data_IF_579433049186
#
_entry.id   IF_579433049186
#
_cell.length_a   1.000
_cell.length_b   1.000
_cell.length_c   1.000
_cell.angle_alpha   90.00
_cell.angle_beta   90.00
_cell.angle_gamma   90.00
#
_symmetry.space_group_name_H-M   'P 1'
#
loop_
_entity.id
_entity.type
_entity.pdbx_description
1 polymer ?
#
# COMPACT_ATOMS: atom_id res chain seq x y z
N UNK A 1 -25.23 8.57 2.81
CA UNK A 1 -25.54 7.89 3.34
C UNK A 1 -24.27 8.58 4.80
N UNK A 2 -24.29 8.06 5.56
CA UNK A 2 -23.24 8.63 6.98
C UNK A 2 -22.54 7.44 7.34
N UNK A 3 -20.82 8.14 6.51
CA UNK A 3 -19.87 6.99 6.63
C UNK A 3 -19.00 7.77 7.91
N UNK A 4 -18.69 6.08 8.29
CA UNK A 4 -17.72 6.67 9.61
C UNK A 4 -16.24 6.01 8.93
N UNK A 5 -15.24 6.68 9.04
CA UNK A 5 -13.77 6.54 8.45
C UNK A 5 -12.91 6.28 9.77
N UNK A 6 -12.31 5.13 10.17
CA UNK A 6 -11.80 5.00 10.90
C UNK A 6 -10.02 5.13 10.23
N UNK A 7 -8.94 6.29 10.94
CA UNK A 7 -7.50 6.25 10.32
C UNK A 7 -7.72 7.25 8.91
N UNK A 8 -8.80 7.96 9.14
CA UNK A 8 -9.24 8.59 7.72
C UNK A 8 -7.97 9.88 6.91
N UNK A 9 -6.93 10.05 8.08
CA UNK A 9 -5.63 10.84 8.10
C UNK A 9 -4.33 9.84 7.32
N UNK A 10 -4.48 9.11 7.37
CA UNK A 10 -3.24 8.06 6.50
C UNK A 10 -3.22 8.62 5.59
N UNK A 11 -1.79 8.08 4.31
CA UNK A 11 -1.85 8.54 2.55
C UNK A 11 -3.16 7.74 2.05
N UNK A 12 -3.54 6.92 2.09
CA UNK A 12 -5.00 5.70 1.47
C UNK A 12 -6.27 6.77 2.21
N UNK A 13 -6.13 6.62 3.31
CA UNK A 13 -7.37 7.06 4.16
C UNK A 13 -7.86 8.63 3.52
N UNK A 14 -6.72 9.39 3.97
CA UNK A 14 -7.23 11.31 3.12
C UNK A 14 -8.06 11.05 1.76
N UNK A 15 -7.29 9.82 0.94
CA UNK A 15 -8.10 9.97 -0.50
C UNK A 15 -9.49 9.38 -0.51
N UNK A 16 -9.43 8.09 0.21
CA UNK A 16 -11.09 7.81 0.79
C UNK A 16 -12.00 8.62 1.01
N UNK A 17 -11.48 9.28 2.02
CA UNK A 17 -12.13 10.75 2.74
C UNK A 17 -12.81 11.54 1.63
N UNK A 18 -11.87 12.59 1.28
CA UNK A 18 -11.61 13.06 -0.44
C UNK A 18 -12.90 12.54 -0.99
N UNK A 19 -12.94 11.08 -1.76
CA UNK A 19 -13.34 10.67 -2.71
C UNK A 19 -15.03 10.42 -1.99
N UNK A 20 -15.27 9.95 -0.79
CA UNK A 20 -16.66 9.81 -0.45
C UNK A 20 -17.19 11.12 -0.07
N UNK A 21 -16.72 12.27 0.50
CA UNK A 21 -17.23 13.73 0.49
C UNK A 21 -17.27 13.97 -1.57
N UNK A 22 -16.94 13.82 -1.76
CA UNK A 22 -16.94 14.07 -3.86
C UNK A 22 -17.80 13.61 -4.18
N UNK A 23 -18.30 11.82 -3.66
CA UNK A 23 -19.48 11.31 -3.58
C UNK A 23 -20.82 11.56 -2.96
N UNK A 24 -20.25 12.84 -2.09
CA UNK A 24 -21.96 13.09 -1.62
C UNK A 24 -22.23 12.52 -0.12
N UNK A 25 -21.33 11.81 0.21
CA UNK A 25 -21.67 10.99 1.79
C UNK A 25 -21.27 12.15 2.90
N UNK A 26 -21.76 11.99 3.99
CA UNK A 26 -21.35 12.73 5.02
C UNK A 26 -20.99 11.74 5.84
N UNK A 27 -19.17 12.29 5.93
CA UNK A 27 -18.60 11.54 6.52
C UNK A 27 -17.88 12.26 8.23
N UNK A 28 -17.25 11.33 9.10
CA UNK A 28 -16.97 11.12 10.34
C UNK A 28 -15.58 10.44 10.02
N UNK A 29 -14.90 11.47 10.90
CA UNK A 29 -12.98 10.09 10.75
C UNK A 29 -12.84 10.61 11.73
N UNK A 30 -12.61 9.47 12.62
CA UNK A 30 -11.82 9.07 13.90
C UNK A 30 -10.44 8.87 13.52
N UNK A 31 -9.39 9.78 14.30
CA UNK A 31 -8.22 10.00 13.91
C UNK A 31 -7.89 10.34 15.43
N UNK A 32 -5.97 9.81 15.82
CA UNK A 32 -5.36 10.07 16.63
C UNK A 32 -4.81 11.84 17.08
N UNK A 33 -5.38 12.57 16.21
CA UNK A 33 -4.79 13.62 16.41
C UNK A 33 -3.95 14.20 16.20
N UNK A 34 -2.69 13.39 15.13
CA UNK A 34 -1.37 13.41 15.63
C UNK A 34 -0.76 13.82 13.82
N UNK A 35 -1.37 14.09 12.84
CA UNK A 35 -1.42 14.79 11.63
C UNK A 35 -1.99 15.54 11.60
N UNK A 36 -1.62 16.97 10.93
CA UNK A 36 -1.67 18.18 10.31
C UNK A 36 -2.96 17.26 9.22
N UNK A 37 -3.91 17.80 8.66
CA UNK A 37 -4.82 16.28 8.17
C UNK A 37 -5.27 17.74 6.76
N UNK A 38 -5.45 17.00 5.62
CA UNK A 38 -6.01 17.87 4.71
C UNK A 38 -7.34 17.62 4.58
N UNK A 39 -7.93 17.16 5.37
CA UNK A 39 -9.43 16.75 4.55
C UNK A 39 -10.48 17.76 4.54
N UNK A 40 -11.42 17.49 3.84
CA UNK A 40 -12.24 18.39 3.28
C UNK A 40 -12.97 19.43 4.05
N UNK A 41 -13.17 20.35 3.80
CA UNK A 41 -13.86 21.39 4.79
C UNK A 41 -15.89 20.73 4.69
N UNK A 42 -16.11 20.41 5.77
CA UNK A 42 -17.40 19.55 6.27
C UNK A 42 -17.09 18.08 6.35
N UNK A 43 -16.13 17.32 6.68
CA UNK A 43 -15.67 16.25 7.72
C UNK A 43 -15.71 16.90 8.74
N UNK A 44 -16.75 15.60 9.90
CA UNK A 44 -16.82 15.82 11.10
C UNK A 44 -15.32 14.94 11.71
N UNK A 45 -14.16 15.62 12.49
CA UNK A 45 -13.13 15.07 13.00
C UNK A 45 -13.51 14.80 14.82
N UNK A 46 -13.56 13.30 14.99
CA UNK A 46 -13.45 12.90 16.23
C UNK A 46 -12.16 12.48 16.67
N UNK A 47 -11.57 13.25 17.75
CA UNK A 47 -10.64 12.89 17.98
C UNK A 47 -10.22 11.59 19.27
N UNK A 48 -9.44 10.76 19.10
CA UNK A 48 -9.62 9.30 20.07
C UNK A 48 -8.75 8.22 19.00
N UNK A 49 -7.98 7.57 20.03
CA UNK A 49 -7.66 6.53 19.49
C UNK A 49 -8.55 5.13 19.69
N UNK A 50 -8.36 4.38 17.89
CA UNK A 50 -9.25 3.53 17.97
C UNK A 50 -8.78 2.16 18.82
N UNK A 51 -8.15 2.33 19.40
CA UNK A 51 -7.70 1.01 20.25
C UNK A 51 -8.25 1.22 21.93
N UNK A 52 -8.81 2.24 22.09
CA UNK A 52 -9.70 2.48 22.98
C UNK A 52 -11.16 1.84 22.51
N UNK A 53 -11.68 0.78 22.92
CA UNK A 53 -12.96 0.24 23.06
C UNK A 53 -13.91 1.12 23.22
N UNK A 54 -13.92 1.72 24.74
CA UNK A 54 -14.76 2.96 25.24
C UNK A 54 -14.95 4.44 24.18
N UNK A 55 -13.89 4.92 23.72
CA UNK A 55 -13.69 6.22 22.48
C UNK A 55 -13.88 5.38 21.13
N UNK A 56 -14.10 4.21 20.40
CA UNK A 56 -15.07 4.28 19.43
C UNK A 56 -16.22 3.64 19.83
N UNK A 57 -16.25 3.19 20.69
CA UNK A 57 -17.92 2.80 21.20
C UNK A 57 -18.88 4.38 21.12
N UNK A 58 -18.44 5.20 21.53
CA UNK A 58 -18.77 6.73 21.79
C UNK A 58 -18.96 7.08 20.65
N UNK A 59 -17.85 7.14 19.82
CA UNK A 59 -17.94 7.69 18.69
C UNK A 59 -18.70 7.22 17.56
N UNK A 60 -18.89 5.85 17.44
CA UNK A 60 -20.23 5.11 16.62
C UNK A 60 -21.43 5.11 17.02
N UNK A 61 -21.31 5.50 18.73
CA UNK A 61 -23.10 5.65 18.69
C UNK A 61 -23.35 6.89 18.77
N UNK A 62 -22.32 8.57 18.52
CA UNK A 62 -22.66 9.53 18.67
C UNK A 62 -22.82 10.17 16.86
N UNK A 63 -22.02 9.45 16.20
CA UNK A 63 -22.01 9.50 14.50
C UNK A 63 -23.15 8.44 13.92
N UNK A 64 -23.44 7.55 14.67
CA UNK A 64 -24.53 6.63 14.33
C UNK A 64 -24.38 6.66 12.34
N UNK A 65 -23.76 6.02 12.22
CA UNK A 65 -23.26 5.90 11.25
C UNK A 65 -23.88 4.45 9.97
N UNK A 66 -23.71 4.65 9.14
CA UNK A 66 -24.87 3.37 7.92
C UNK A 66 -23.60 2.30 7.60
N UNK A 67 -22.34 3.03 7.16
CA UNK A 67 -21.14 2.40 6.99
C UNK A 67 -20.56 2.91 7.61
N UNK A 68 -19.37 1.61 8.01
CA UNK A 68 -18.06 2.13 8.24
C UNK A 68 -16.88 1.63 7.44
N UNK A 69 -15.76 2.30 7.54
CA UNK A 69 -14.66 2.00 6.30
C UNK A 69 -13.07 2.38 7.48
N UNK A 70 -12.48 0.96 7.68
CA UNK A 70 -11.71 0.81 8.49
C UNK A 70 -10.53 0.75 8.29
N UNK A 71 -9.76 1.52 8.32
CA UNK A 71 -7.77 1.06 7.70
C UNK A 71 -7.28 0.93 8.68
N UNK A 72 -7.78 0.66 9.80
CA UNK A 72 -6.79 1.05 11.22
C UNK A 72 -6.65 -0.06 12.04
N UNK A 73 -7.46 -1.70 11.41
CA UNK A 73 -7.98 -2.75 12.21
C UNK A 73 -6.49 -3.62 11.40
N UNK A 74 -5.50 -4.12 12.89
CA UNK A 74 -4.45 -4.67 12.17
C UNK A 74 -4.19 -6.64 12.56
N UNK A 75 -5.60 -6.99 13.43
CA UNK A 75 -5.18 -8.14 13.59
C UNK A 75 -6.75 -8.92 14.63
N UNK A 76 -7.01 -9.81 14.96
CA UNK A 76 -7.90 -9.89 14.99
C UNK A 76 -8.70 -10.01 16.48
N UNK A 77 -8.08 -9.52 17.67
CA UNK A 77 -8.52 -8.95 18.73
C UNK A 77 -9.52 -7.70 18.52
N UNK A 78 -8.32 -6.89 17.88
CA UNK A 78 -9.09 -5.40 17.12
C UNK A 78 -10.19 -5.72 16.49
N UNK A 79 -10.29 -6.45 15.59
CA UNK A 79 -11.55 -6.54 14.56
C UNK A 79 -12.38 -7.53 15.82
N UNK A 80 -12.45 -8.52 16.13
CA UNK A 80 -13.61 -8.84 17.26
C UNK A 80 -13.92 -7.71 17.87
N UNK A 81 -13.29 -6.50 18.90
CA UNK A 81 -14.24 -5.29 19.32
C UNK A 81 -14.63 -4.48 18.42
N UNK A 82 -14.02 -4.02 17.48
CA UNK A 82 -14.54 -3.18 16.50
C UNK A 82 -16.13 -4.10 16.23
N UNK A 83 -16.06 -5.72 15.78
CA UNK A 83 -17.66 -6.30 15.57
C UNK A 83 -18.57 -5.86 16.30
N UNK A 84 -18.31 -6.23 17.74
CA UNK A 84 -18.90 -6.20 18.98
C UNK A 84 -19.44 -5.05 19.12
N UNK A 85 -19.11 -3.87 18.39
CA UNK A 85 -19.25 -2.77 18.88
C UNK A 85 -20.06 -1.84 17.53
N UNK A 86 -19.85 -2.93 16.54
CA UNK A 86 -20.49 -2.64 15.16
C UNK A 86 -22.06 -3.15 15.07
N UNK A 87 -22.06 -3.99 14.84
CA UNK A 87 -22.63 -5.52 14.56
C UNK A 87 -23.93 -5.06 14.72
N UNK A 88 -24.54 -4.48 15.49
CA UNK A 88 -25.70 -3.68 15.82
C UNK A 88 -26.30 -2.75 15.73
N UNK A 89 -25.79 -1.91 14.62
CA UNK A 89 -25.69 -0.39 14.54
C UNK A 89 -25.46 0.00 13.72
N UNK A 90 -24.31 -0.57 12.65
CA UNK A 90 -23.71 -0.49 11.40
C UNK A 90 -24.42 -1.35 10.01
N UNK A 91 -25.26 -1.31 9.18
CA UNK A 91 -25.36 -1.99 8.43
C UNK A 91 -24.34 -2.77 7.20
N UNK A 92 -23.16 -1.82 7.19
CA UNK A 92 -21.88 -2.67 6.49
C UNK A 92 -20.35 -2.03 7.03
N UNK A 93 -19.55 -2.92 7.11
CA UNK A 93 -18.39 -2.55 7.47
C UNK A 93 -17.18 -2.72 6.21
N UNK A 94 -16.78 -2.23 6.13
CA UNK A 94 -15.76 -1.92 5.33
C UNK A 94 -14.53 -2.03 5.73
N UNK A 95 -13.45 -3.31 5.32
CA UNK A 95 -12.43 -3.60 6.10
C UNK A 95 -11.31 -3.68 5.22
N UNK A 96 -10.01 -2.55 5.22
CA UNK A 96 -9.01 -2.54 4.78
C UNK A 96 -8.19 -3.52 5.13
N UNK A 97 -8.32 -4.38 4.27
CA UNK A 97 -7.52 -5.33 4.02
C UNK A 97 -5.65 -5.56 3.48
N UNK A 98 -5.06 -6.49 3.10
CA UNK A 98 -3.90 -6.20 1.99
C UNK A 98 -3.36 -7.62 1.84
N UNK A 99 -3.02 -7.55 0.39
CA UNK A 99 -2.50 -8.59 -0.61
C UNK A 99 -1.26 -9.11 0.37
N UNK A 100 -0.83 -9.15 0.93
CA UNK A 100 0.06 -9.36 1.97
C UNK A 100 -0.54 -10.80 2.89
N UNK A 101 -1.89 -10.90 2.49
CA UNK A 101 -2.68 -12.16 3.07
C UNK A 101 -2.34 -13.40 2.48
N UNK A 102 -1.71 -12.85 1.13
CA UNK A 102 -1.26 -14.00 0.02
C UNK A 102 -0.23 -14.83 0.71
N UNK A 103 -0.34 -16.11 0.27
CA UNK A 103 0.84 -17.30 -0.02
C UNK A 103 2.32 -16.50 -0.51
N UNK A 104 3.56 -16.31 -0.16
CA UNK A 104 4.55 -15.97 -1.23
C UNK A 104 5.88 -17.45 -1.66
N UNK A 105 6.31 -18.24 -2.35
CA UNK A 105 5.76 -17.05 -3.48
C UNK A 105 4.61 -17.49 -4.27
N UNK A 106 4.01 -16.88 -4.95
CA UNK A 106 2.72 -17.44 -5.28
C UNK A 106 2.92 -18.45 -6.47
N UNK A 107 1.82 -19.17 -5.97
CA UNK A 107 1.89 -20.72 -6.61
C UNK A 107 1.51 -20.14 -8.09
N UNK A 108 0.73 -19.03 -8.80
CA UNK A 108 0.74 -19.07 -10.33
C UNK A 108 0.30 -17.22 -10.10
N UNK A 109 0.53 -16.78 -11.27
CA UNK A 109 0.15 -15.41 -12.00
C UNK A 109 -0.63 -15.46 -12.57
N UNK A 110 -1.85 -14.51 -12.69
CA UNK A 110 -2.36 -13.47 -11.42
C UNK A 110 -2.95 -14.25 -10.34
N UNK A 111 -2.52 -13.51 -9.10
CA UNK A 111 -3.05 -14.01 -8.13
C UNK A 111 -4.43 -13.01 -8.13
N UNK A 112 -5.87 -14.16 -7.62
CA UNK A 112 -6.98 -14.03 -7.33
C UNK A 112 -7.32 -14.04 -5.92
N UNK A 113 -8.60 -13.35 -5.67
CA UNK A 113 -8.90 -13.37 -4.36
C UNK A 113 -9.42 -14.96 -3.80
N UNK A 114 -8.91 -16.01 -4.67
CA UNK A 114 -8.78 -17.32 -4.52
C UNK A 114 -7.52 -18.51 -3.92
N UNK A 115 -6.55 -16.93 -4.10
CA UNK A 115 -4.92 -17.88 -4.10
C UNK A 115 -5.20 -18.16 -2.45
N UNK A 116 -4.02 -19.00 -2.28
CA UNK A 116 -3.84 -19.66 -0.46
C UNK A 116 -3.16 -18.14 -0.17
N UNK A 117 -3.55 -18.33 1.17
CA UNK A 117 -3.08 -17.44 2.45
C UNK A 117 -2.30 -17.78 3.27
N UNK A 118 -1.97 -19.36 3.22
CA UNK A 118 -0.97 -20.04 4.24
C UNK A 118 0.25 -20.74 3.75
N UNK A 119 1.14 -20.21 4.52
CA UNK A 119 1.84 -19.92 5.28
C UNK A 119 1.75 -18.50 5.23
N UNK A 120 1.69 -17.60 6.08
CA UNK A 120 1.84 -15.51 5.94
C UNK A 120 3.13 -15.12 6.11
N UNK A 121 2.81 -14.24 5.02
CA UNK A 121 4.96 -13.97 4.90
C UNK A 121 5.05 -13.28 5.81
N UNK A 122 4.93 -12.92 6.98
CA UNK A 122 4.86 -11.79 7.82
C UNK A 122 4.14 -12.12 9.36
N UNK A 123 4.43 -11.46 10.38
CA UNK A 123 3.30 -11.50 11.93
C UNK A 123 2.09 -10.24 11.56
N UNK A 124 2.74 -9.22 10.16
CA UNK A 124 1.48 -8.35 9.99
C UNK A 124 0.73 -8.60 9.09
N UNK A 125 1.27 -9.71 8.09
CA UNK A 125 0.03 -10.51 7.25
C UNK A 125 -0.78 -11.63 8.21
N UNK A 126 0.00 -12.14 8.77
CA UNK A 126 -0.81 -13.32 9.95
C UNK A 126 -1.40 -12.64 10.94
N UNK A 127 -1.80 -11.23 11.03
CA UNK A 127 -2.81 -10.16 12.04
C UNK A 127 -3.66 -10.44 10.88
N UNK A 128 -3.43 -8.96 9.41
CA UNK A 128 -4.38 -9.44 8.62
C UNK A 128 -5.29 -10.06 8.11
N UNK A 129 -4.50 -11.15 8.36
CA UNK A 129 -5.43 -12.68 7.81
C UNK A 129 -6.62 -13.22 9.02
N UNK A 130 -5.86 -13.14 10.23
CA UNK A 130 -6.94 -12.97 11.52
C UNK A 130 -7.91 -12.52 11.96
N UNK A 131 -7.81 -11.17 11.34
CA UNK A 131 -8.82 -9.42 11.18
C UNK A 131 -9.78 -10.34 9.88
N UNK A 132 -9.52 -10.62 8.76
CA UNK A 132 -10.27 -10.80 7.67
C UNK A 132 -10.78 -12.04 7.96
N UNK A 133 -10.75 -12.80 8.70
CA UNK A 133 -11.40 -14.47 9.25
C UNK A 133 -12.41 -13.72 9.91
N UNK A 134 -12.01 -13.03 11.38
CA UNK A 134 -13.10 -12.96 11.93
C UNK A 134 -14.45 -11.82 11.33
N UNK A 135 -13.74 -11.22 10.49
CA UNK A 135 -14.72 -10.43 9.87
C UNK A 135 -15.61 -11.56 9.24
N UNK A 136 -15.32 -12.30 7.93
CA UNK A 136 -15.93 -12.70 7.90
C UNK A 136 -16.63 -13.92 8.48
N UNK A 137 -16.28 -14.49 9.09
CA UNK A 137 -17.31 -15.04 10.68
C UNK A 137 -18.40 -14.18 11.13
N UNK A 138 -18.03 -13.57 11.08
CA UNK A 138 -19.09 -12.33 11.40
C UNK A 138 -20.49 -11.54 10.56
N UNK A 139 -19.68 -12.00 9.35
CA UNK A 139 -20.46 -11.38 7.86
C UNK A 139 -22.02 -11.74 8.36
N UNK A 140 -23.22 -11.33 8.06
CA UNK A 140 -24.34 -11.38 8.24
C UNK A 140 -24.93 -10.55 7.13
N UNK A 141 -25.61 -11.05 5.85
CA UNK A 141 -26.39 -10.66 4.39
C UNK A 141 -27.75 -9.87 4.98
N UNK A 142 -28.04 -9.94 5.66
CA UNK A 142 -29.42 -9.47 5.94
C UNK A 142 -29.15 -8.11 7.59
N UNK A 143 -28.14 -8.31 7.79
CA UNK A 143 -27.73 -7.36 8.96
C UNK A 143 -26.49 -6.73 9.12
N UNK A 144 -25.32 -7.20 8.98
CA UNK A 144 -23.90 -6.74 9.27
C UNK A 144 -23.31 -7.04 7.95
N UNK A 145 -23.21 -6.44 6.96
CA UNK A 145 -22.32 -6.86 5.59
C UNK A 145 -21.18 -6.27 5.97
N UNK A 146 -20.31 -7.75 5.38
CA UNK A 146 -18.68 -7.25 5.77
C UNK A 146 -18.28 -7.45 4.10
N UNK A 147 -17.64 -5.99 4.11
CA UNK A 147 -16.77 -5.99 2.68
C UNK A 147 -15.37 -5.81 2.78
N UNK A 148 -14.24 -6.79 2.10
CA UNK A 148 -12.96 -7.03 2.10
C UNK A 148 -11.96 -6.05 0.93
N UNK A 149 -11.12 -5.26 0.92
CA UNK A 149 -10.43 -4.50 -0.03
C UNK A 149 -8.85 -4.75 0.48
N UNK A 150 -8.80 -5.31 -0.53
CA UNK A 150 -6.99 -5.81 -0.31
C UNK A 150 -6.36 -5.12 -1.49
N UNK A 151 -6.01 -3.72 -0.65
CA UNK A 151 -4.36 -2.90 -1.45
C UNK A 151 -3.39 -3.49 -1.98
N UNK A 152 -2.60 -3.22 -2.86
CA UNK A 152 -1.01 -3.68 -2.46
C UNK A 152 -0.69 -1.73 -3.05
N UNK A 153 0.75 -1.57 -2.71
CA UNK A 153 1.74 -0.70 -2.39
C UNK A 153 0.96 0.91 -3.20
N UNK A 154 0.16 1.06 -1.88
CA UNK A 154 -0.61 2.86 -2.38
C UNK A 154 0.23 3.55 -2.55
N UNK A 155 0.52 4.51 -3.56
CA UNK A 155 1.07 5.88 -3.85
C UNK A 155 0.17 7.16 -3.90
N UNK A 156 0.91 8.21 -3.75
CA UNK A 156 0.05 8.88 -3.95
C UNK A 156 0.69 10.44 -2.75
N UNK A 157 0.14 11.59 -3.06
CA UNK A 157 0.55 12.31 -2.66
C UNK A 157 0.01 12.42 -0.77
N UNK A 158 1.42 12.92 -0.16
CA UNK A 158 1.85 12.58 1.39
C UNK A 158 2.44 11.43 1.28
N UNK A 159 2.70 10.84 0.53
CA UNK A 159 3.45 9.77 0.22
C UNK A 159 4.60 9.84 -0.01
N UNK A 160 5.19 8.04 -0.44
CA UNK A 160 7.32 8.62 -1.31
C UNK A 160 7.09 7.08 -2.15
N UNK A 161 8.34 7.52 -2.29
CA UNK A 161 8.16 6.11 -4.00
C UNK A 161 9.19 5.13 -3.33
N UNK A 162 8.49 3.96 -3.69
CA UNK A 162 9.45 2.88 -2.85
C UNK A 162 10.54 2.16 -3.96
N UNK A 163 11.53 2.10 -3.04
CA UNK A 163 12.82 1.27 -3.89
C UNK A 163 13.43 0.41 -3.61
N UNK A 164 14.85 -0.14 -3.37
CA UNK A 164 14.96 -1.77 -3.04
C UNK A 164 15.57 -1.74 -1.89
N UNK A 165 15.73 -0.35 -1.14
CA UNK A 165 16.34 -0.37 0.58
C UNK A 165 15.49 0.75 1.14
N UNK A 166 13.83 0.60 0.20
CA UNK A 166 13.04 1.46 1.82
C UNK A 166 12.27 2.68 1.02
N UNK A 167 11.52 3.29 1.47
CA UNK A 167 10.69 4.77 1.38
C UNK A 167 11.33 5.68 1.41
N UNK A 168 13.02 6.40 1.73
CA UNK A 168 13.16 7.26 1.92
C UNK A 168 13.11 8.27 0.60
N UNK A 169 12.87 9.64 0.50
CA UNK A 169 12.80 10.40 -0.29
C UNK A 169 14.07 10.82 -1.46
N UNK A 170 15.13 10.40 -0.41
CA UNK A 170 15.98 10.87 -1.06
C UNK A 170 16.58 10.22 -2.33
N UNK A 171 15.99 8.79 -2.59
CA UNK A 171 15.61 8.40 -3.56
C UNK A 171 15.44 9.09 -4.62
N UNK A 172 14.52 10.28 -4.72
CA UNK A 172 13.52 11.39 -5.75
C UNK A 172 15.13 12.06 -6.23
N UNK A 173 15.97 12.66 -5.47
CA UNK A 173 16.88 13.67 -5.66
C UNK A 173 17.97 12.66 -6.34
N UNK A 174 18.43 10.99 -5.99
CA UNK A 174 18.92 10.07 -6.26
C UNK A 174 18.69 10.01 -7.82
N UNK A 175 17.91 9.94 -8.56
CA UNK A 175 17.27 9.68 -9.80
C UNK A 175 17.72 10.80 -10.48
N UNK A 176 17.35 12.12 -9.89
CA UNK A 176 17.19 13.33 -10.52
C UNK A 176 18.71 13.70 -10.85
N UNK A 177 20.13 13.24 -10.02
CA UNK A 177 21.38 13.64 -10.06
C UNK A 177 22.05 12.11 -10.98
N UNK A 178 21.17 11.29 -11.04
CA UNK A 178 21.87 9.98 -12.31
C UNK A 178 22.68 9.56 -11.34
N UNK A 179 22.29 9.72 -9.68
CA UNK A 179 23.32 8.58 -8.68
C UNK A 179 23.01 7.37 -8.87
N UNK A 180 24.10 6.24 -8.34
CA UNK A 180 23.44 4.94 -8.50
C UNK A 180 22.27 3.99 -7.76
N UNK A 181 21.21 3.21 -8.68
CA UNK A 181 20.52 2.70 -7.92
C UNK A 181 19.99 1.49 -7.70
N UNK A 182 20.47 1.43 -6.50
CA UNK A 182 20.62 -0.33 -6.03
C UNK A 182 19.08 -1.39 -6.30
N UNK A 183 19.17 -1.95 -7.27
CA UNK A 183 18.44 -3.00 -7.91
C UNK A 183 18.47 -4.37 -7.63
N UNK A 184 17.49 -5.08 -6.56
CA UNK A 184 17.74 -6.31 -6.31
C UNK A 184 17.67 -7.16 -7.52
N UNK A 185 18.46 -8.58 -7.40
CA UNK A 185 18.52 -9.55 -8.20
C UNK A 185 18.98 -8.73 -9.94
N UNK A 186 17.90 -9.63 -10.97
CA UNK A 186 18.30 -9.06 -12.14
C UNK A 186 17.46 -7.80 -12.15
N UNK A 187 16.49 -7.39 -11.58
CA UNK A 187 15.63 -6.11 -11.90
C UNK A 187 13.98 -6.66 -12.08
N UNK A 188 13.99 -7.87 -13.05
CA UNK A 188 13.03 -8.50 -13.97
C UNK A 188 11.84 -8.95 -13.40
N UNK A 189 11.66 -9.04 -11.28
CA UNK A 189 10.70 -9.12 -10.93
C UNK A 189 9.76 -8.86 -11.24
N UNK A 190 8.19 -8.61 -11.32
CA UNK A 190 6.99 -8.21 -11.51
C UNK A 190 6.30 -7.56 -10.68
N UNK A 191 5.53 -6.58 -10.95
CA UNK A 191 5.06 -5.98 -9.66
C UNK A 191 4.19 -4.71 -10.25
N UNK A 192 3.21 -3.76 -9.60
CA UNK A 192 3.00 -2.48 -9.76
C UNK A 192 1.99 -1.64 -8.81
N UNK A 193 2.76 -0.64 -8.44
CA UNK A 193 2.29 0.44 -7.44
C UNK A 193 0.64 1.00 -8.20
N UNK A 194 0.20 0.98 -7.54
CA UNK A 194 -1.74 1.71 -7.28
C UNK A 194 -1.47 3.14 -6.69
N UNK A 195 -2.17 4.01 -7.55
CA UNK A 195 -2.64 5.27 -7.25
C UNK A 195 -3.72 5.56 -5.72
N UNK A 196 -3.50 5.88 -4.68
CA UNK A 196 -4.12 6.15 -3.66
C UNK A 196 -5.76 6.45 -4.37
N UNK A 197 -6.15 7.35 -4.85
CA UNK A 197 -7.16 7.97 -5.72
C UNK A 197 -7.83 6.75 -6.83
N UNK A 198 -7.35 5.73 -7.08
CA UNK A 198 -7.85 4.40 -7.72
C UNK A 198 -8.31 3.92 -6.74
N UNK A 199 -7.69 3.19 -5.93
CA UNK A 199 -8.01 2.60 -4.56
C UNK A 199 -9.12 3.35 -3.95
N UNK A 200 -9.21 4.56 -3.37
CA UNK A 200 -10.16 4.75 -2.58
C UNK A 200 -11.24 4.49 -3.36
N UNK A 201 -10.97 4.92 -4.86
CA UNK A 201 -12.72 5.09 -5.40
C UNK A 201 -13.39 3.01 -5.42
N UNK A 202 -12.55 2.14 -5.52
CA UNK A 202 -13.38 0.77 -5.01
C UNK A 202 -13.40 1.01 -3.44
N UNK A 203 -13.00 1.86 -2.79
CA UNK A 203 -13.76 1.60 -1.43
C UNK A 203 -14.88 2.86 -1.30
N UNK A 204 -14.93 3.45 -2.00
CA UNK A 204 -16.46 4.10 -2.58
C UNK A 204 -17.68 3.64 -3.26
N UNK A 205 -17.30 2.11 -4.09
CA UNK A 205 -17.67 1.39 -4.48
C UNK A 205 -18.41 0.40 -3.76
N UNK A 206 -17.24 -0.02 -2.67
CA UNK A 206 -17.71 -1.07 -1.67
C UNK A 206 -18.77 -0.15 -0.46
N UNK A 207 -18.85 0.95 -0.74
CA UNK A 207 -19.73 1.81 0.41
C UNK A 207 -21.23 1.72 -0.44
N UNK A 208 -21.30 2.07 -1.39
CA UNK A 208 -22.46 2.43 -2.49
C UNK A 208 -23.22 0.82 -2.87
N UNK A 209 -22.08 -0.01 -3.53
CA UNK A 209 -22.82 -0.97 -4.04
C UNK A 209 -23.42 -2.02 -3.51
N UNK A 210 -24.85 -2.41 -4.10
CA UNK A 210 -25.33 -3.80 -3.36
C UNK A 210 -24.83 -5.23 -3.49
N UNK A 211 -25.41 -5.91 -2.57
CA UNK A 211 -24.36 -7.53 -2.88
C UNK A 211 -23.28 -7.31 -3.46
N UNK A 212 -22.23 -6.98 -2.09
CA UNK A 212 -20.46 -6.86 -2.36
C UNK A 212 -19.98 -7.72 -1.55
N UNK A 213 -21.19 -7.67 -0.10
CA UNK A 213 -20.78 -8.12 0.91
C UNK A 213 -20.40 -9.43 0.72
N UNK A 214 -20.03 -9.85 2.17
CA UNK A 214 -18.73 -11.67 2.22
C UNK A 214 -18.03 -11.35 1.13
N UNK A 215 -17.33 -10.73 0.62
CA UNK A 215 -16.42 -10.48 -0.20
C UNK A 215 -15.43 -10.78 0.22
N UNK A 216 -13.92 -10.44 -0.64
CA UNK A 216 -12.99 -9.95 -0.85
C UNK A 216 -12.36 -9.81 -1.98
N UNK A 217 -12.13 -8.20 -2.16
CA UNK A 217 -11.62 -7.88 -3.67
C UNK A 217 -9.73 -7.12 -4.05
N UNK A 218 -9.28 -8.02 -4.47
CA UNK A 218 -7.85 -7.00 -5.01
C UNK A 218 -8.31 -5.66 -5.47
N UNK A 219 -7.35 -4.41 -5.22
CA UNK A 219 -7.29 -3.17 -5.48
C UNK A 219 -6.08 -2.96 -5.42
N UNK A 220 -5.72 -3.14 -7.03
CA UNK A 220 -3.83 -2.97 -7.05
C UNK A 220 -3.89 -2.40 -8.66
N UNK A 221 -2.64 -2.06 -9.17
CA UNK A 221 -1.87 -1.62 -10.49
C UNK A 221 -2.70 -2.76 -11.45
N UNK A 222 -3.44 -2.06 -12.37
CA UNK A 222 -3.25 -2.85 -13.68
C UNK A 222 -2.08 -2.79 -14.70
N UNK A 223 -1.07 -1.68 -14.40
CA UNK A 223 0.23 -1.72 -14.88
C UNK A 223 1.29 -2.58 -14.22
N UNK A 224 1.97 -3.80 -15.02
CA UNK A 224 2.74 -4.43 -14.68
C UNK A 224 3.55 -4.38 -15.26
N UNK A 225 4.80 -4.07 -14.33
CA UNK A 225 6.32 -3.69 -14.53
C UNK A 225 7.28 -4.31 -14.08
N UNK A 226 8.92 -4.86 -15.20
CA UNK A 226 9.77 -4.91 -13.70
C UNK A 226 10.29 -3.69 -12.98
N UNK A 227 11.30 -4.01 -11.96
CA UNK A 227 11.96 -3.13 -11.57
C UNK A 227 12.58 -2.33 -11.97
N UNK A 228 13.37 -2.70 -13.11
CA UNK A 228 14.43 -2.12 -14.03
C UNK A 228 13.16 -0.77 -14.84
N UNK A 229 12.07 -1.38 -15.50
CA UNK A 229 11.47 -0.45 -15.67
C UNK A 229 10.45 0.49 -15.31
N UNK A 230 10.27 0.12 -13.29
CA UNK A 230 10.12 1.07 -12.48
C UNK A 230 10.93 2.43 -12.66
N UNK A 231 11.84 2.15 -12.63
CA UNK A 231 13.13 3.22 -12.17
C UNK A 231 13.51 4.00 -13.59
N UNK A 232 13.26 3.48 -14.90
CA UNK A 232 13.33 3.88 -15.83
C UNK A 232 12.19 4.95 -15.98
N UNK A 233 10.95 4.27 -15.91
CA UNK A 233 9.26 5.24 -15.94
C UNK A 233 9.88 6.35 -14.60
N UNK A 234 10.17 6.04 -13.58
CA UNK A 234 10.38 7.28 -12.52
C UNK A 234 11.16 8.25 -12.99
N UNK A 235 12.67 7.23 -13.74
CA UNK A 235 13.38 9.12 -14.57
C UNK A 235 12.65 9.79 -15.40
N UNK A 236 11.92 8.69 -16.33
CA UNK A 236 11.48 9.50 -17.46
C UNK A 236 9.97 10.28 -17.18
N UNK A 237 9.58 10.13 -15.97
CA UNK A 237 8.66 10.92 -15.23
C UNK A 237 9.06 11.73 -14.65
N UNK A 238 10.34 12.38 -14.20
CA UNK A 238 10.97 13.40 -13.44
C UNK A 238 12.08 14.40 -14.26
N UNK A 239 11.90 13.83 -16.06
CA UNK A 239 12.41 14.31 -16.93
C UNK A 239 14.63 14.43 -16.71
N UNK A 240 14.46 13.02 -15.57
CA UNK A 240 15.91 12.95 -15.46
C UNK A 240 16.95 12.29 -16.10
N UNK A 241 17.95 12.31 -16.08
CA UNK A 241 18.98 11.35 -17.28
C UNK A 241 18.55 9.29 -17.00
N UNK A 242 18.98 9.20 -17.78
CA UNK A 242 18.84 7.06 -17.37
C UNK A 242 19.35 6.62 -16.12
N UNK A 243 18.72 5.95 -15.81
CA UNK A 243 19.00 5.86 -14.40
C UNK A 243 20.29 4.77 -14.24
N UNK A 244 21.43 4.90 -13.50
CA UNK A 244 22.86 3.79 -13.06
C UNK A 244 21.85 2.90 -12.53
N UNK A 245 21.68 1.54 -13.16
CA UNK A 245 20.62 0.29 -12.41
C UNK A 245 22.29 -0.45 -11.54
N UNK A 246 22.51 -0.68 -10.24
CA UNK A 246 23.23 -1.80 -10.21
C UNK A 246 22.59 -2.62 -9.65
N UNK A 247 22.53 -3.63 -10.23
CA UNK A 247 22.24 -5.24 -9.84
C UNK A 247 23.06 -5.98 -8.67
N UNK A 248 22.26 -6.33 -7.83
CA UNK A 248 23.01 -6.74 -6.42
C UNK A 248 21.97 -8.13 -6.26
N UNK A 249 22.86 -9.12 -5.82
CA UNK A 249 21.72 -10.49 -5.81
C UNK A 249 20.93 -10.41 -4.59
N UNK A 250 19.59 -10.50 -4.66
CA UNK A 250 19.07 -10.64 -3.34
C UNK A 250 18.91 -11.17 -2.14
N UNK A 251 20.31 -12.33 -2.07
CA UNK A 251 20.65 -12.65 -0.76
C UNK A 251 22.07 -11.87 -0.39
N UNK A 252 22.75 -11.30 -0.94
CA UNK A 252 23.67 -9.95 -0.68
C UNK A 252 23.21 -9.27 -0.10
N UNK A 253 22.04 -8.37 -0.80
CA UNK A 253 21.73 -7.12 -0.50
C UNK A 253 21.08 -7.86 1.15
N UNK A 254 20.26 -8.99 1.46
CA UNK A 254 19.58 -9.45 2.81
C UNK A 254 20.52 -9.27 3.62
N UNK A 255 21.67 -10.06 3.45
CA UNK A 255 22.99 -10.51 4.39
C UNK A 255 23.69 -8.97 5.01
N UNK A 256 24.01 -8.05 4.06
CA UNK A 256 24.26 -6.47 4.27
C UNK A 256 23.27 -5.68 4.77
N UNK A 257 21.68 -5.34 4.67
CA UNK A 257 20.94 -4.98 4.85
C UNK A 257 19.76 -4.93 5.71
N UNK A 258 20.04 -6.01 6.79
CA UNK A 258 18.22 -7.07 6.72
C UNK A 258 17.33 -5.68 6.95
N UNK A 259 17.38 -5.15 7.79
CA UNK A 259 16.34 -4.08 7.87
C UNK A 259 15.90 -3.80 7.29
N UNK A 260 16.71 -3.09 6.02
CA UNK A 260 16.47 -2.17 5.21
C UNK A 260 15.90 -2.92 3.86
N UNK A 261 15.95 -4.14 3.93
CA UNK A 261 15.68 -5.52 3.22
C UNK A 261 14.48 -6.07 3.50
N UNK A 262 13.44 -5.68 4.18
CA UNK A 262 12.37 -6.26 4.94
C UNK A 262 11.53 -6.66 3.47
N UNK A 263 10.73 -5.30 2.97
CA UNK A 263 10.05 -5.77 1.49
C UNK A 263 10.02 -6.74 0.33
N UNK A 264 11.60 -6.53 0.28
CA UNK A 264 12.25 -7.43 -0.53
C UNK A 264 12.10 -9.01 -0.40
N UNK A 265 12.76 -8.65 1.24
CA UNK A 265 12.31 -10.54 1.58
C UNK A 265 11.16 -11.41 1.09
N UNK A 266 10.05 -9.88 1.62
CA UNK A 266 8.80 -10.76 1.97
C UNK A 266 7.60 -10.52 1.07
N UNK A 267 8.16 -9.63 -0.41
CA UNK A 267 7.62 -9.26 -1.36
C UNK A 267 8.48 -9.01 -2.73
N UNK A 268 9.06 -8.30 -2.48
CA UNK A 268 9.30 -7.84 -4.19
C UNK A 268 10.87 -8.84 -5.09
N UNK A 269 11.31 -9.56 -4.10
CA UNK A 269 11.73 -10.55 -4.90
C UNK A 269 11.16 -11.85 -5.72
N UNK A 270 10.00 -11.95 -5.46
CA UNK A 270 8.80 -12.37 -6.31
C UNK A 270 8.26 -11.56 -7.10
N UNK A 271 7.88 -12.00 -8.79
CA UNK A 271 6.80 -11.63 -9.21
C UNK A 271 5.92 -12.19 -8.79
N UNK A 272 5.04 -10.97 -8.76
CA UNK A 272 3.68 -10.95 -8.34
C UNK A 272 2.38 -10.13 -9.10
N UNK A 273 1.48 -10.78 -10.08
CA UNK A 273 0.09 -9.66 -10.68
C UNK A 273 -0.61 -10.07 -10.29
N UNK A 274 -1.74 -9.45 -9.74
CA UNK A 274 -2.96 -9.39 -9.53
C UNK A 274 -4.09 -9.45 -10.28
N UNK A 275 -5.19 -10.03 -10.27
CA UNK A 275 -6.13 -10.00 -11.07
C UNK A 275 -7.60 -9.21 -10.14
N UNK A 276 -7.76 -7.75 -10.93
CA UNK A 276 -8.85 -7.42 -10.46
C UNK A 276 -10.33 -6.61 -10.93
N UNK A 277 -10.23 -8.05 -11.75
CA UNK A 277 -11.18 -8.60 -12.58
C UNK A 277 -12.59 -8.44 -11.73
N UNK A 278 -12.56 -8.77 -10.58
CA UNK A 278 -14.11 -9.00 -9.23
C UNK A 278 -14.20 -7.73 -8.53
N UNK A 279 -12.94 -6.67 -8.89
CA UNK A 279 -13.21 -5.41 -8.29
C UNK A 279 -13.64 -4.56 -9.16
N UNK A 280 -13.06 -4.54 -10.15
CA UNK A 280 -14.20 -4.21 -11.50
C UNK A 280 -15.51 -4.32 -12.14
N UNK A 281 -15.77 -5.13 -11.87
CA UNK A 281 -17.13 -5.82 -12.22
C UNK A 281 -18.33 -5.86 -11.25
N UNK A 282 -17.63 -5.78 -9.90
CA UNK A 282 -18.93 -5.45 -8.79
C UNK A 282 -18.50 -4.03 -7.84
N UNK A 283 -17.55 -3.48 -7.70
CA UNK A 283 -17.31 -2.31 -7.42
C UNK A 283 -17.20 -0.65 -8.36
N UNK A 284 -17.18 -1.39 -9.69
CA UNK A 284 -16.44 -0.46 -10.26
C UNK A 284 -15.37 -0.02 -10.30
N UNK A 285 -14.11 -0.51 -9.53
CA UNK A 285 -12.91 -0.10 -9.88
C UNK A 285 -12.47 0.16 -10.86
N UNK A 286 -11.99 1.20 -11.34
CA UNK A 286 -11.23 1.40 -12.41
C UNK A 286 -9.51 2.31 -12.06
N UNK A 287 -8.38 1.29 -12.93
CA UNK A 287 -7.23 2.30 -12.81
C UNK A 287 -7.05 3.10 -14.24
N UNK A 288 -7.20 4.35 -13.32
CA UNK A 288 -6.89 5.51 -14.51
C UNK A 288 -5.74 6.46 -14.00
N UNK A 289 -5.11 6.48 -12.99
CA UNK A 289 -3.99 7.57 -12.94
C UNK A 289 -2.61 6.56 -13.51
N UNK A 290 -2.32 7.04 -14.73
CA UNK A 290 -1.19 6.15 -15.28
C UNK A 290 0.31 6.70 -14.41
N UNK A 291 1.12 5.87 -14.11
CA UNK A 291 2.29 5.60 -13.31
C UNK A 291 3.15 6.51 -13.44
N UNK A 292 3.63 7.22 -14.48
CA UNK A 292 3.94 8.92 -14.44
C UNK A 292 3.38 9.76 -14.10
N UNK A 293 1.92 9.73 -14.16
CA UNK A 293 1.65 11.38 -13.54
C UNK A 293 1.45 10.55 -12.25
N UNK A 294 1.31 9.63 -11.88
CA UNK A 294 1.29 9.81 -10.02
C UNK A 294 2.52 10.00 -9.72
N UNK A 295 3.45 9.37 -10.60
CA UNK A 295 5.02 9.76 -10.01
C UNK A 295 5.09 11.50 -9.85
N UNK A 296 4.71 11.92 -11.05
CA UNK A 296 4.82 13.56 -11.15
C UNK A 296 4.03 14.30 -10.17
N UNK A 297 2.63 13.45 -9.73
CA UNK A 297 2.15 14.00 -8.28
C UNK A 297 2.68 14.01 -6.71
N UNK A 298 3.24 12.82 -6.60
CA UNK A 298 3.85 12.72 -5.36
C UNK A 298 4.94 13.16 -5.14
N UNK A 299 5.73 13.40 -6.40
CA UNK A 299 7.49 14.05 -6.67
C UNK A 299 6.98 16.23 -6.49
N UNK A 300 5.53 16.13 -6.95
CA UNK A 300 5.72 17.50 -6.89
C UNK A 300 5.46 17.96 -5.77
N UNK A 301 3.96 17.60 -4.66
CA UNK A 301 3.79 17.31 -3.16
C UNK A 301 5.22 17.15 -2.51
N UNK A 302 5.52 16.46 -2.55
CA UNK A 302 7.25 16.44 -2.04
C UNK A 302 7.77 17.72 -1.77
N UNK A 303 8.24 17.93 -3.75
CA UNK A 303 8.90 19.41 -3.73
C UNK A 303 8.34 20.57 -2.88
N UNK A 304 7.00 20.58 -3.04
CA UNK A 304 6.20 21.82 -1.93
C UNK A 304 6.28 21.71 -0.81
N UNK A 305 6.73 20.77 0.09
CA UNK A 305 6.47 20.76 1.25
C UNK A 305 8.22 20.41 1.60
N UNK A 306 9.23 20.90 0.69
CA UNK A 306 10.46 20.75 1.48
C UNK A 306 11.17 18.73 1.54
N UNK A 307 10.19 18.35 1.30
CA UNK A 307 10.09 16.84 1.92
C UNK A 307 11.09 16.22 1.07
N UNK A 308 12.04 16.28 -0.12
CA UNK A 308 12.83 15.57 -0.97
C UNK A 308 14.08 16.07 0.00
N UNK A 309 14.60 14.51 0.49
CA UNK A 309 16.24 14.85 1.48
C UNK A 309 17.09 14.45 0.35
N UNK A 310 18.07 15.32 0.32
CA UNK A 310 19.45 15.03 -0.59
C UNK A 310 19.70 13.54 -0.89
N UNK A 311 20.55 13.35 -1.95
CA UNK A 311 20.60 12.11 -2.17
C UNK A 311 21.84 11.37 -1.66
N UNK A 312 22.62 12.15 -1.15
CA UNK A 312 24.09 12.03 0.19
C UNK A 312 22.96 11.55 1.45
N UNK A 313 21.96 12.04 1.90
CA UNK A 313 21.07 11.52 3.31
C UNK A 313 21.62 9.91 3.55
N UNK A 314 21.46 9.59 2.48
CA UNK A 314 21.58 7.88 2.79
C UNK A 314 23.14 7.01 2.25
N UNK A 315 24.14 7.03 2.46
CA UNK A 315 25.13 6.56 2.03
C UNK A 315 25.10 5.07 1.68
N UNK A 316 24.17 4.42 2.55
CA UNK A 316 24.35 3.05 2.06
C UNK A 316 24.56 2.69 0.61
N UNK A 317 23.46 3.18 -0.04
CA UNK A 317 23.02 2.84 -1.57
C UNK A 317 24.29 3.27 -2.50
N UNK A 318 25.08 4.06 -2.14
CA UNK A 318 26.66 4.19 -2.77
C UNK A 318 27.66 3.04 -2.46
N UNK A 319 27.84 3.46 -1.01
CA UNK A 319 28.99 2.31 -0.08
C UNK A 319 28.45 0.69 -1.32
N UNK A 320 27.28 0.91 -1.17
CA UNK A 320 26.49 -0.68 -1.87
C UNK A 320 27.30 -0.59 -3.39
N UNK A 321 26.78 0.13 -3.73
CA UNK A 321 27.41 0.35 -5.38
C UNK A 321 28.57 0.02 -5.55
N UNK A 322 29.54 1.02 -4.99
CA UNK A 322 30.78 1.01 -4.88
C UNK A 322 31.63 -0.31 -4.71
N UNK A 323 31.12 -0.90 -3.55
CA UNK A 323 31.67 -2.33 -2.58
C UNK A 323 31.37 -3.33 -3.89
N UNK A 324 30.03 -3.20 -4.62
CA UNK A 324 29.51 -4.58 -5.52
C UNK A 324 30.36 -4.74 -6.75
N UNK A 325 30.69 -3.02 -7.48
CA UNK A 325 31.35 -3.16 -8.37
C UNK A 325 32.38 -3.26 -8.34
N UNK A 326 33.29 -3.24 -6.97
CA UNK A 326 35.00 -3.46 -6.88
C UNK A 326 34.91 -4.60 -7.02
N UNK A 327 34.17 -5.78 -6.19
CA UNK A 327 33.66 -7.35 -6.13
C UNK A 327 33.87 -8.22 -7.44
N UNK A 328 33.27 -7.12 -8.27
CA UNK A 328 32.77 -7.96 -9.12
C UNK A 328 33.99 -7.80 -10.49
N UNK A 329 33.92 -6.49 -10.16
CA UNK A 329 35.66 -6.73 -11.28
C UNK A 329 36.40 -7.23 -10.91
N UNK A 330 37.24 -7.27 -9.56
CA UNK A 330 37.83 -8.04 -9.03
C UNK A 330 37.75 -9.40 -9.68
N UNK A 331 36.21 -10.11 -9.04
CA UNK A 331 35.92 -11.73 -10.08
C UNK A 331 36.13 -11.49 -11.12
N UNK A 332 36.07 -11.20 -11.76
CA UNK A 332 36.06 -11.47 -13.79
C UNK A 332 37.61 -10.53 -13.69
N UNK A 333 38.28 -10.23 -13.22
CA UNK A 333 40.00 -9.84 -13.32
C UNK A 333 40.53 -11.12 -12.84
N UNK A 334 40.09 -11.85 -11.72
CA UNK A 334 40.59 -13.16 -11.59
C UNK A 334 40.63 -14.61 -13.00
N UNK A 335 39.55 -14.52 -13.36
CA UNK A 335 39.10 -15.36 -14.51
C UNK A 335 39.99 -15.15 -15.56
N UNK A 336 40.04 -14.07 -15.74
CA UNK A 336 40.94 -13.16 -17.46
C UNK A 336 42.42 -13.61 -17.16
N UNK A 337 43.12 -13.48 -15.94
CA UNK A 337 44.63 -13.66 -15.30
C UNK A 337 45.25 -14.76 -15.66
N UNK A 338 44.03 -16.01 -16.06
CA UNK A 338 44.14 -17.20 -15.69
C UNK A 338 44.22 -17.82 -17.00
N UNK A 339 44.44 -17.13 -18.00
CA UNK A 339 45.03 -17.96 -19.76
C UNK A 339 46.23 -17.72 -20.00
#
# INVERSE_FOLDING_TARGET
MDVFVIGGTGLLGTGIVRRLVAAGHDVTSLQRGETDDDLPSGVERVAGDRDDPSVLRGAIRDASPEVVVDMACFDAETAREAIEICRSVVDRYVFCGTIDVYHRPPPRNPVTESSPRNPPVSDYAAGKIAAEDAFFDAHDPDGFEVVVLRPWNTYGEGGTLVHTLGTDSSYIDRIREGKPVIVHGDGTSLWGPCHRDDVARAFVGAVERPGVGGRAYNVTSEETMTWNQYHERVAAALDAPEPDLVHVPTEVLRAVAPDRTRMLRDHFRYSTVFDNSRAQADLGFRYTVAFEDGVREVVSWLDDHDEVEPWDADPLSDDLAAAWRDSTDAFVAGFESGE
#
